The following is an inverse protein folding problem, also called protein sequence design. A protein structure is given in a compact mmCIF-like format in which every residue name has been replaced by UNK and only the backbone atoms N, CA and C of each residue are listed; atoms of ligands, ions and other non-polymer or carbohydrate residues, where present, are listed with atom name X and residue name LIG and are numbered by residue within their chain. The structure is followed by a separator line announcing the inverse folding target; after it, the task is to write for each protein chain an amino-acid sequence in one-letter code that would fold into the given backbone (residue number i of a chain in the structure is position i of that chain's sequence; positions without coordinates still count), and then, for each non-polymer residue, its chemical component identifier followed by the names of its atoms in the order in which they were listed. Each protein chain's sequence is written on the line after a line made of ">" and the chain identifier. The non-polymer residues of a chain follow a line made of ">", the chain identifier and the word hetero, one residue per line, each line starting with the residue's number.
data_IF_263656854198
#
_entry.id   IF_263656854198
#
_cell.length_a   1.000
_cell.length_b   1.000
_cell.length_c   1.000
_cell.angle_alpha   90.00
_cell.angle_beta   90.00
_cell.angle_gamma   90.00
#
_symmetry.space_group_name_H-M   'P 1'
#
loop_
_entity.id
_entity.type
_entity.pdbx_description
1 polymer ?
#
# COMPACT_ATOMS: atom_id res chain seq x y z
N UNK A 1 13.84 12.45 -13.02
CA UNK A 1 14.29 10.89 -12.85
C UNK A 1 13.29 10.05 -12.18
N UNK A 2 13.05 8.72 -13.08
CA UNK A 2 11.54 8.14 -12.56
C UNK A 2 12.16 7.52 -11.05
N UNK A 3 10.97 7.87 -9.86
CA UNK A 3 11.50 7.45 -8.41
C UNK A 3 10.51 6.15 -8.47
N UNK A 4 10.74 4.85 -7.81
CA UNK A 4 10.00 3.91 -7.59
C UNK A 4 9.72 3.31 -6.04
N UNK A 5 8.96 3.19 -6.22
CA UNK A 5 8.45 2.54 -4.53
C UNK A 5 7.78 0.55 -4.74
N UNK A 6 8.99 -0.13 -4.19
CA UNK A 6 8.50 -1.00 -3.58
C UNK A 6 7.46 -1.39 -2.79
N UNK A 7 6.47 -2.18 -2.88
CA UNK A 7 5.57 -2.61 -1.74
C UNK A 7 5.76 -4.36 -1.77
N UNK A 8 5.89 -4.06 -0.48
CA UNK A 8 5.81 -5.75 0.27
C UNK A 8 4.52 -6.18 1.36
N UNK A 9 4.18 -7.26 1.04
CA UNK A 9 3.22 -7.77 1.48
C UNK A 9 3.67 -8.95 2.51
N UNK A 10 3.85 -9.32 3.84
CA UNK A 10 3.53 -10.34 3.99
C UNK A 10 1.71 -10.38 4.50
N UNK A 11 2.22 -11.71 5.23
CA UNK A 11 0.53 -11.77 5.86
C UNK A 11 0.08 -11.16 6.80
N UNK A 12 0.88 -10.68 7.75
CA UNK A 12 0.56 -9.99 8.82
C UNK A 12 1.16 -8.06 8.95
N UNK A 13 2.08 -8.29 8.04
CA UNK A 13 2.23 -6.94 8.05
C UNK A 13 2.62 -6.41 6.23
N UNK A 14 2.94 -5.23 6.41
CA UNK A 14 3.43 -4.28 5.14
C UNK A 14 4.24 -3.56 5.22
N UNK A 15 5.09 -2.97 4.55
CA UNK A 15 5.39 -1.84 3.94
C UNK A 15 5.98 -1.61 2.66
N UNK A 16 6.25 0.13 2.90
CA UNK A 16 6.54 0.78 1.47
C UNK A 16 8.18 1.53 1.23
N UNK A 17 8.58 0.68 -0.04
CA UNK A 17 10.16 1.51 0.48
C UNK A 17 10.20 2.22 -0.91
N UNK A 18 11.17 3.27 -0.47
CA UNK A 18 11.70 4.26 -1.69
C UNK A 18 13.22 3.30 -2.31
N UNK A 19 13.04 2.99 -3.64
CA UNK A 19 14.26 2.52 -4.32
C UNK A 19 14.67 3.58 -4.66
N UNK A 20 16.49 3.25 -4.68
CA UNK A 20 17.21 4.52 -5.37
C UNK A 20 17.24 4.69 -6.69
N UNK A 21 17.88 5.43 -7.56
CA UNK A 21 17.50 5.48 -9.14
C UNK A 21 18.83 5.27 -9.83
N UNK A 22 20.01 5.21 -8.81
CA UNK A 22 21.11 4.66 -9.75
C UNK A 22 20.81 3.52 -10.39
N UNK A 23 21.14 3.65 -12.11
CA UNK A 23 21.24 2.15 -12.22
C UNK A 23 22.71 1.56 -12.48
N UNK A 24 22.61 0.14 -12.59
CA UNK A 24 23.19 -1.39 -12.69
C UNK A 24 23.82 -1.33 -11.44
N UNK A 25 23.32 -1.01 -10.33
CA UNK A 25 23.76 -1.99 -8.84
C UNK A 25 22.95 -2.01 -8.21
N UNK A 26 23.71 -3.63 -7.88
CA UNK A 26 22.47 -3.87 -6.48
C UNK A 26 22.58 -3.17 -5.34
N UNK A 27 21.28 -3.34 -4.89
CA UNK A 27 20.83 -3.13 -3.23
C UNK A 27 20.40 -4.34 -2.07
N UNK A 28 20.75 -3.99 -1.36
CA UNK A 28 20.66 -4.54 -0.09
C UNK A 28 19.94 -4.05 0.93
N UNK A 29 18.42 -4.28 0.96
CA UNK A 29 17.51 -4.04 2.27
C UNK A 29 17.46 -4.93 3.14
N UNK A 30 17.58 -4.32 4.65
CA UNK A 30 17.49 -4.72 5.86
C UNK A 30 16.32 -4.32 6.07
N UNK A 31 15.00 -5.52 5.66
CA UNK A 31 14.03 -5.83 6.10
C UNK A 31 13.31 -5.57 7.63
N UNK A 32 14.04 -5.92 8.23
CA UNK A 32 13.72 -5.86 9.93
C UNK A 32 13.67 -5.03 10.36
N UNK A 33 14.12 -3.77 9.89
CA UNK A 33 14.68 -2.22 10.18
C UNK A 33 12.51 -1.56 9.71
N UNK A 34 11.95 -2.09 9.06
CA UNK A 34 10.88 -1.60 8.92
C UNK A 34 9.54 -2.70 8.66
N UNK A 35 9.86 -4.17 9.24
CA UNK A 35 8.79 -5.33 9.13
C UNK A 35 9.28 -5.75 10.81
N UNK A 36 8.64 -6.49 11.56
CA UNK A 36 8.37 -6.95 12.46
C UNK A 36 8.92 -8.69 12.33
N UNK A 37 10.46 -9.19 11.72
CA UNK A 37 10.60 -9.88 11.31
C UNK A 37 11.99 -10.16 11.81
N UNK A 38 12.25 -11.25 11.60
CA UNK A 38 13.72 -12.01 11.95
C UNK A 38 14.40 -10.71 11.39
N UNK A 39 15.78 -10.60 11.42
CA UNK A 39 16.87 -10.20 10.23
C UNK A 39 17.08 -10.75 9.02
N UNK A 40 16.32 -10.27 8.33
CA UNK A 40 16.19 -10.25 6.64
C UNK A 40 16.80 -9.09 5.69
N UNK A 41 17.63 -9.53 4.94
CA UNK A 41 18.09 -8.74 3.90
C UNK A 41 17.17 -9.54 2.28
N UNK A 42 17.04 -8.70 1.87
CA UNK A 42 16.47 -9.01 0.00
C UNK A 42 17.29 -7.75 -0.44
N UNK A 43 17.75 -8.89 -1.40
CA UNK A 43 18.42 -7.94 -2.65
C UNK A 43 17.98 -7.37 -3.58
N UNK A 44 18.01 -6.32 -4.53
CA UNK A 44 17.45 -5.78 -5.91
C UNK A 44 18.31 -5.57 -6.45
N UNK A 45 18.52 -5.21 -7.67
CA UNK A 45 18.96 -4.70 -8.68
C UNK A 45 18.04 -4.03 -10.03
N UNK A 46 18.84 -3.05 -10.00
CA UNK A 46 18.23 -1.91 -11.25
C UNK A 46 19.40 -2.19 -12.37
N UNK A 47 18.59 -2.98 -12.98
CA UNK A 47 19.06 -3.53 -14.88
C UNK A 47 18.73 -2.80 -15.96
N UNK A 48 19.40 -2.07 -16.49
CA UNK A 48 18.20 -1.63 -18.06
C UNK A 48 16.90 -1.04 -17.32
N UNK A 49 17.05 -0.17 -16.94
CA UNK A 49 15.93 0.32 -16.43
C UNK A 49 14.34 -0.39 -15.13
N UNK A 50 14.95 -2.09 -15.22
CA UNK A 50 13.95 -2.79 -14.86
C UNK A 50 14.72 -3.14 -13.40
N UNK A 51 13.31 -3.28 -12.37
CA UNK A 51 14.25 -3.86 -11.19
C UNK A 51 13.91 -5.08 -10.77
N UNK A 52 14.88 -6.10 -10.07
CA UNK A 52 14.75 -7.04 -10.07
C UNK A 52 15.05 -7.31 -8.85
N UNK A 53 14.45 -8.32 -8.07
CA UNK A 53 14.55 -9.33 -6.97
C UNK A 53 15.14 -10.50 -6.90
N UNK A 54 16.38 -10.57 -6.80
CA UNK A 54 17.33 -11.66 -6.69
C UNK A 54 16.81 -12.84 -5.44
N UNK A 55 17.22 -13.85 -6.01
CA UNK A 55 17.14 -14.96 -4.70
C UNK A 55 18.69 -15.00 -4.20
N UNK A 56 18.43 -15.05 -3.07
CA UNK A 56 19.53 -15.41 -1.88
C UNK A 56 19.26 -16.54 -0.89
N UNK A 57 19.82 -16.76 0.11
CA UNK A 57 19.83 -17.51 1.26
C UNK A 57 18.68 -17.23 2.35
N UNK A 58 18.08 -16.19 1.99
CA UNK A 58 16.47 -15.71 2.79
C UNK A 58 15.67 -15.50 1.72
N UNK A 59 15.88 -14.99 0.54
CA UNK A 59 15.25 -15.12 -0.15
C UNK A 59 14.54 -16.15 -1.06
N UNK A 60 13.14 -16.93 -1.25
CA UNK A 60 12.89 -18.09 -2.52
C UNK A 60 11.84 -17.71 -3.26
N UNK A 61 11.56 -18.08 -4.28
CA UNK A 61 10.19 -17.92 -5.41
C UNK A 61 9.78 -19.73 -5.90
N UNK A 62 10.20 -20.38 -4.84
CA UNK A 62 9.33 -21.45 -5.10
C UNK A 62 9.83 -22.23 -3.52
N UNK A 63 8.85 -23.50 -3.22
CA UNK A 63 9.08 -23.76 -1.73
C UNK A 63 10.00 -24.78 -1.36
N UNK A 64 10.66 -25.31 -2.78
CA UNK A 64 11.68 -26.29 -2.79
C UNK A 64 13.04 -25.79 -3.14
N UNK A 65 13.02 -24.39 -3.00
CA UNK A 65 14.48 -23.85 -3.17
C UNK A 65 14.57 -23.71 -4.64
N UNK A 66 14.26 -24.05 -5.57
CA UNK A 66 14.69 -24.72 -7.37
C UNK A 66 13.67 -23.28 -7.61
N UNK A 67 13.28 -22.55 -7.42
CA UNK A 67 12.82 -21.30 -8.34
C UNK A 67 13.69 -20.45 -9.28
N UNK A 68 13.58 -19.74 -10.11
CA UNK A 68 14.72 -18.54 -10.76
C UNK A 68 15.39 -18.08 -9.81
N UNK A 69 16.92 -17.44 -10.11
CA UNK A 69 17.90 -16.90 -9.74
C UNK A 69 17.43 -15.43 -9.12
N UNK A 70 16.68 -14.82 -10.08
CA UNK A 70 15.67 -13.84 -9.80
C UNK A 70 14.18 -13.57 -10.55
N UNK A 71 13.43 -12.63 -10.21
CA UNK A 71 12.22 -12.24 -10.37
C UNK A 71 11.58 -10.89 -10.61
N UNK A 72 11.31 -10.70 -12.16
CA UNK A 72 11.72 -8.86 -12.44
C UNK A 72 10.08 -8.46 -11.96
N UNK A 73 10.59 -6.91 -11.01
CA UNK A 73 9.39 -6.75 -10.49
C UNK A 73 8.82 -5.65 -11.19
N UNK A 74 7.25 -5.66 -11.38
CA UNK A 74 6.74 -4.94 -12.39
C UNK A 74 5.53 -4.14 -11.47
N UNK A 75 4.71 -4.01 -12.12
CA UNK A 75 3.48 -2.65 -11.63
C UNK A 75 2.24 -3.39 -12.24
N UNK A 76 2.30 -4.03 -12.66
CA UNK A 76 0.96 -5.71 -13.54
C UNK A 76 0.96 -6.51 -12.63
N UNK A 77 2.04 -7.28 -12.31
CA UNK A 77 2.03 -8.74 -11.57
C UNK A 77 2.82 -8.81 -10.89
N UNK A 78 2.78 -9.11 -9.12
CA UNK A 78 3.23 -9.10 -8.25
C UNK A 78 4.04 -10.45 -8.48
N UNK A 79 5.27 -10.38 -7.78
CA UNK A 79 6.08 -11.60 -7.31
C UNK A 79 5.82 -12.08 -5.98
N UNK A 80 5.17 -13.45 -6.31
CA UNK A 80 5.43 -14.18 -4.82
C UNK A 80 6.66 -14.87 -4.48
N UNK A 81 6.75 -15.28 -3.41
CA UNK A 81 8.25 -15.57 -2.67
C UNK A 81 8.05 -16.13 -1.74
N UNK A 82 8.75 -16.66 -0.24
CA UNK A 82 9.28 -16.93 0.29
C UNK A 82 10.05 -16.32 1.24
N UNK A 83 9.94 -15.99 2.59
CA UNK A 83 10.84 -14.75 3.36
C UNK A 83 11.37 -15.42 4.25
N UNK A 84 12.74 -15.56 4.82
CA UNK A 84 13.56 -15.97 6.09
C UNK A 84 13.13 -17.21 6.21
N UNK A 85 14.38 -17.53 7.50
CA UNK A 85 14.27 -18.90 7.50
C UNK A 85 13.22 -19.57 7.53
N UNK A 86 11.73 -18.72 8.56
CA UNK A 86 10.40 -19.27 8.56
C UNK A 86 9.53 -19.51 7.44
N UNK A 87 10.25 -19.05 5.92
CA UNK A 87 9.21 -19.54 4.58
C UNK A 87 8.31 -18.70 4.51
N UNK A 88 8.50 -17.03 5.43
CA UNK A 88 7.24 -16.59 5.70
C UNK A 88 6.50 -16.44 4.21
N UNK A 89 5.11 -16.46 3.80
CA UNK A 89 4.82 -16.13 2.32
C UNK A 89 4.83 -14.58 1.84
N UNK A 90 5.73 -14.12 1.12
CA UNK A 90 5.40 -12.59 0.92
C UNK A 90 4.50 -12.49 -0.64
N UNK A 91 4.27 -11.53 -0.96
CA UNK A 91 3.97 -10.87 -2.69
C UNK A 91 4.77 -9.21 -2.58
N UNK A 92 5.67 -9.23 -3.65
CA UNK A 92 6.06 -7.71 -3.75
C UNK A 92 5.83 -7.34 -5.45
N UNK A 93 5.65 -5.99 -5.70
CA UNK A 93 5.75 -5.35 -6.70
C UNK A 93 6.48 -3.98 -6.64
N UNK A 94 6.83 -3.08 -7.72
CA UNK A 94 6.58 -2.05 -7.41
C UNK A 94 6.12 -0.84 -8.67
N UNK A 95 5.98 0.57 -8.25
CA UNK A 95 5.52 1.02 -8.93
C UNK A 95 6.13 2.61 -8.90
N UNK A 96 6.53 3.03 -10.09
CA UNK A 96 6.86 4.27 -10.57
C UNK A 96 6.08 5.43 -10.07
N UNK A 97 6.37 6.47 -9.46
CA UNK A 97 6.13 7.23 -8.90
C UNK A 97 6.42 8.73 -9.24
N UNK A 98 6.08 9.47 -8.92
CA UNK A 98 6.07 10.71 -9.23
C UNK A 98 5.78 11.62 -8.02
N UNK A 99 6.46 13.45 -8.19
CA UNK A 99 6.47 13.61 -6.93
C UNK A 99 4.88 14.61 -6.63
N UNK A 100 4.23 14.10 -7.69
CA UNK A 100 2.57 14.78 -7.51
C UNK A 100 2.08 13.52 -6.52
N UNK A 101 2.09 12.43 -7.01
CA UNK A 101 1.84 10.77 -6.15
C UNK A 101 2.46 11.08 -4.32
N UNK A 102 3.24 11.72 -4.70
CA UNK A 102 3.53 11.71 -2.75
C UNK A 102 2.62 12.87 -2.01
N UNK A 103 1.94 13.58 -2.69
CA UNK A 103 1.25 13.97 -2.63
C UNK A 103 -0.22 14.04 -2.18
N UNK A 104 -1.09 14.11 -0.58
CA UNK A 104 -2.33 13.42 -0.47
C UNK A 104 -3.13 14.51 -1.01
N UNK A 105 -4.35 14.11 -1.27
CA UNK A 105 -5.68 14.90 -1.29
C UNK A 105 -6.11 14.56 -0.42
N UNK A 106 -7.19 15.33 -0.11
CA UNK A 106 -8.03 15.39 0.73
C UNK A 106 -9.51 15.51 0.40
N UNK A 107 -10.54 14.37 1.36
CA UNK A 107 -11.27 14.42 0.38
C UNK A 107 -12.97 13.87 1.92
N UNK A 108 -13.71 14.72 2.02
CA UNK A 108 -14.44 14.93 2.99
C UNK A 108 -15.74 13.76 2.95
N UNK A 109 -15.66 13.02 4.31
CA UNK A 109 -16.86 12.40 4.99
C UNK A 109 -17.91 12.77 6.13
N UNK A 110 -17.95 14.25 5.82
CA UNK A 110 -18.69 14.57 6.85
C UNK A 110 -19.92 14.16 6.77
N UNK A 111 -20.38 13.96 7.48
CA UNK A 111 -22.45 14.08 7.37
C UNK A 111 -22.69 12.60 6.95
N UNK A 112 -21.48 11.59 5.95
CA UNK A 112 -21.70 10.30 5.73
C UNK A 112 -21.85 9.24 7.26
N UNK A 113 -22.61 7.85 6.36
CA UNK A 113 -22.34 6.93 7.64
C UNK A 113 -21.51 5.73 7.12
N UNK A 114 -21.30 5.58 5.70
CA UNK A 114 -20.55 4.54 5.32
C UNK A 114 -19.99 5.39 3.95
N UNK A 115 -19.00 4.70 3.77
CA UNK A 115 -17.63 5.02 2.70
C UNK A 115 -17.21 3.97 2.09
N UNK A 116 -17.92 3.51 0.70
CA UNK A 116 -17.30 2.26 0.15
C UNK A 116 -15.62 2.57 -0.75
N UNK A 117 -14.86 1.88 -0.54
CA UNK A 117 -13.46 1.80 -1.58
C UNK A 117 -13.44 0.81 -2.17
N UNK A 118 -13.05 0.95 -3.30
CA UNK A 118 -12.83 -0.26 -4.21
C UNK A 118 -12.97 0.18 -5.57
N UNK A 119 -12.32 -0.76 -6.52
CA UNK A 119 -12.54 -0.19 -8.35
C UNK A 119 -13.74 -0.17 -8.75
N UNK A 120 -15.33 -0.98 -8.02
CA UNK A 120 -16.10 -0.91 -8.75
C UNK A 120 -16.81 0.97 -9.07
N UNK A 121 -17.58 0.75 -10.15
CA UNK A 121 -17.83 1.90 -10.33
C UNK A 121 -18.79 2.62 -9.37
N UNK A 122 -19.74 1.85 -8.58
CA UNK A 122 -20.63 2.61 -7.32
C UNK A 122 -19.76 2.71 -5.92
N UNK A 123 -18.26 2.48 -6.13
CA UNK A 123 -17.56 2.69 -4.79
C UNK A 123 -17.79 4.29 -5.01
N UNK A 124 -17.43 4.96 -3.09
CA UNK A 124 -17.68 6.25 -3.04
C UNK A 124 -16.26 6.73 -3.56
N UNK A 125 -15.24 6.02 -3.05
CA UNK A 125 -13.75 6.22 -3.66
C UNK A 125 -13.60 4.71 -4.62
N UNK A 126 -13.59 5.21 -5.76
CA UNK A 126 -12.70 3.90 -6.99
C UNK A 126 -10.87 4.72 -6.67
N UNK A 127 -10.55 3.43 -6.64
CA UNK A 127 -8.77 3.38 -7.00
C UNK A 127 -8.79 2.63 -7.71
N UNK A 128 -8.16 2.51 -8.79
CA UNK A 128 -7.99 2.31 -10.27
C UNK A 128 -6.49 1.48 -10.08
N UNK A 129 -6.52 0.49 -9.95
CA UNK A 129 -5.26 -0.82 -9.56
C UNK A 129 -5.94 -1.93 -9.76
N UNK A 130 -5.12 -2.96 -10.80
CA UNK A 130 -5.04 -4.60 -10.36
C UNK A 130 -5.57 -5.00 -9.25
N UNK A 131 -4.48 -4.43 -8.18
CA UNK A 131 -4.54 -5.03 -6.66
C UNK A 131 -5.80 -4.56 -5.80
N UNK A 132 -6.66 -3.65 -6.54
CA UNK A 132 -8.08 -3.51 -5.70
C UNK A 132 -9.41 -4.39 -6.11
N UNK A 133 -9.77 -4.92 -5.17
CA UNK A 133 -11.05 -5.83 -5.31
C UNK A 133 -12.43 -5.01 -5.74
N UNK A 134 -13.31 -5.44 -6.49
CA UNK A 134 -14.71 -4.19 -6.54
C UNK A 134 -15.21 -3.21 -5.46
N UNK A 135 -15.49 -4.12 -4.14
CA UNK A 135 -15.24 -3.70 -2.67
C UNK A 135 -14.04 -4.15 -2.47
N UNK A 136 -13.18 -3.08 -1.84
CA UNK A 136 -12.04 -2.97 -1.59
C UNK A 136 -12.09 -3.36 0.28
N UNK A 137 -12.73 -2.60 0.48
CA UNK A 137 -13.16 -1.80 2.52
C UNK A 137 -14.08 -1.27 2.07
N UNK A 138 -14.63 -1.18 3.31
CA UNK A 138 -15.47 -0.02 3.64
C UNK A 138 -15.30 0.27 5.08
N UNK A 139 -15.71 1.36 5.04
CA UNK A 139 -15.67 2.47 6.44
C UNK A 139 -17.38 2.74 6.98
N UNK A 140 -17.84 2.34 7.91
CA UNK A 140 -18.88 2.62 8.93
C UNK A 140 -18.78 3.23 10.13
N UNK A 141 -19.56 3.91 10.10
CA UNK A 141 -19.67 5.06 11.64
C UNK A 141 -20.88 4.69 12.40
N UNK A 142 -20.40 4.37 13.64
CA UNK A 142 -21.24 3.76 14.50
C UNK A 142 -21.35 4.64 16.00
N UNK A 143 -21.89 3.91 17.08
CA UNK A 143 -21.90 5.22 18.07
C UNK A 143 -20.53 5.56 18.24
N UNK A 144 -19.58 5.06 18.25
CA UNK A 144 -18.07 4.91 19.02
C UNK A 144 -17.47 5.33 18.29
N UNK A 145 -17.81 6.09 16.85
CA UNK A 145 -17.03 6.42 15.87
C UNK A 145 -16.86 5.67 14.51
N UNK A 146 -15.57 5.85 13.57
CA UNK A 146 -16.03 5.08 12.55
C UNK A 146 -14.99 3.73 12.69
N UNK A 147 -15.50 2.70 11.73
CA UNK A 147 -14.25 1.59 11.69
C UNK A 147 -14.54 0.97 10.39
N UNK A 148 -13.59 0.20 10.35
CA UNK A 148 -13.12 0.05 9.00
C UNK A 148 -13.48 -2.14 8.85
N UNK A 149 -13.48 -2.07 7.95
CA UNK A 149 -13.67 -3.66 7.22
C UNK A 149 -13.48 -4.07 6.08
N UNK A 150 -12.34 -4.74 6.31
CA UNK A 150 -11.41 -5.80 4.96
C UNK A 150 -12.64 -6.57 4.01
N UNK A 151 -13.15 -5.94 2.88
CA UNK A 151 -14.10 -6.61 1.61
C UNK A 151 -12.45 -7.25 0.93
N UNK A 152 -11.45 -7.29 0.65
CA UNK A 152 -10.58 -7.46 -0.26
C UNK A 152 -9.77 -9.11 -0.17
N UNK A 153 -9.10 -9.05 -1.19
CA UNK A 153 -8.69 -10.68 -1.58
C UNK A 153 -7.10 -9.89 -1.37
N UNK A 154 -6.40 -8.92 -1.14
CA UNK A 154 -4.85 -8.73 -1.18
C UNK A 154 -4.78 -8.25 0.53
N UNK A 155 -5.92 -8.06 1.01
CA UNK A 155 -5.47 -7.31 2.41
C UNK A 155 -6.02 -5.75 2.44
N UNK A 156 -6.30 -5.11 3.86
CA UNK A 156 -6.08 -3.48 4.04
C UNK A 156 -5.01 -4.08 5.23
N UNK A 157 -4.13 -2.82 5.45
CA UNK A 157 -3.65 -2.67 6.69
C UNK A 157 -3.90 -1.75 7.48
N UNK A 158 -3.85 -1.72 8.68
CA UNK A 158 -4.27 -0.70 9.24
C UNK A 158 -3.09 -0.21 10.10
N UNK A 159 -2.33 0.72 10.05
CA UNK A 159 -1.50 1.21 10.98
C UNK A 159 0.09 0.25 10.98
N UNK A 160 -0.03 -0.42 9.52
CA UNK A 160 0.81 -1.24 8.98
C UNK A 160 0.28 -3.16 9.44
N UNK A 161 -0.30 -2.82 10.02
CA UNK A 161 -0.87 -4.49 10.55
C UNK A 161 -2.13 -4.75 9.44
N UNK A 162 -2.11 -6.04 9.49
CA UNK A 162 -3.19 -6.48 8.35
C UNK A 162 -4.68 -6.32 8.65
N UNK A 163 -5.85 -6.38 8.88
CA UNK A 163 -7.03 -6.13 8.96
C UNK A 163 -7.83 -7.50 9.25
N UNK A 164 -8.13 -8.65 10.08
CA UNK A 164 -8.45 -9.67 10.33
C UNK A 164 -9.66 -9.59 9.32
N UNK A 165 -9.41 -10.86 8.34
CA UNK A 165 -10.85 -10.83 7.38
C UNK A 165 -12.09 -11.14 8.17
N UNK A 166 -13.20 -10.22 7.81
CA UNK A 166 -14.51 -10.14 8.63
C UNK A 166 -14.57 -9.70 10.14
N UNK A 167 -13.36 -8.62 10.18
CA UNK A 167 -13.37 -8.22 11.61
C UNK A 167 -13.68 -6.54 11.20
N UNK A 168 -14.20 -5.62 12.15
CA UNK A 168 -14.13 -4.56 11.96
C UNK A 168 -13.16 -4.16 12.96
N UNK A 169 -12.29 -2.70 12.81
CA UNK A 169 -11.77 -2.47 13.36
C UNK A 169 -11.54 -0.62 13.38
N UNK A 170 -11.27 -0.33 14.95
CA UNK A 170 -11.92 1.15 15.00
C UNK A 170 -10.54 1.66 14.51
N UNK A 171 -11.04 3.10 13.87
CA UNK A 171 -10.54 4.27 13.18
C UNK A 171 -9.82 5.29 14.06
N UNK A 172 -9.32 5.60 14.35
CA UNK A 172 -8.60 6.77 15.08
C UNK A 172 -7.75 7.98 14.62
N UNK A 173 -8.46 9.40 14.55
CA UNK A 173 -7.67 10.25 13.91
C UNK A 173 -6.16 9.78 13.69
N UNK A 174 -5.49 9.92 12.29
CA UNK A 174 -3.95 9.82 12.07
C UNK A 174 -4.04 8.20 11.93
N UNK A 175 -5.56 7.26 12.02
CA UNK A 175 -4.95 6.46 11.21
C UNK A 175 -4.66 5.70 10.12
N UNK A 176 -3.62 5.24 9.53
CA UNK A 176 -2.50 5.10 8.40
C UNK A 176 -3.49 3.60 7.48
N UNK A 177 -4.09 3.81 6.68
CA UNK A 177 -4.14 2.38 5.99
C UNK A 177 -3.33 2.17 4.46
N UNK A 178 -3.21 1.00 4.25
CA UNK A 178 -2.62 0.83 3.11
C UNK A 178 -3.11 -0.20 2.37
N UNK A 179 -3.15 -0.44 1.14
CA UNK A 179 -3.98 -1.46 0.19
C UNK A 179 -3.44 -1.15 -1.31
N UNK A 180 -2.74 -2.12 -1.91
CA UNK A 180 -3.06 -2.04 -3.53
C UNK A 180 -2.02 -0.95 -4.08
N UNK A 181 -1.02 -0.51 -3.45
CA UNK A 181 -0.44 0.74 -3.91
C UNK A 181 -0.98 2.02 -3.27
N UNK A 182 -1.94 2.10 -2.66
CA UNK A 182 -2.30 3.58 -2.37
C UNK A 182 -2.37 3.20 -0.59
N UNK A 183 -2.28 4.65 0.15
CA UNK A 183 -1.89 5.21 1.04
C UNK A 183 -2.73 5.82 1.22
N UNK A 184 -3.91 5.95 2.53
CA UNK A 184 -4.96 6.45 2.72
C UNK A 184 -4.73 7.28 4.50
N UNK A 185 -5.05 8.39 4.76
CA UNK A 185 -5.10 8.95 6.14
C UNK A 185 -6.49 9.17 6.44
N UNK A 186 -6.99 8.48 7.74
CA UNK A 186 -7.74 8.90 8.69
C UNK A 186 -7.71 10.09 9.61
N UNK A 187 -8.49 11.50 8.79
CA UNK A 187 -8.71 12.41 9.80
C UNK A 187 -9.95 12.93 10.56
N UNK A 188 -10.73 11.74 11.13
CA UNK A 188 -11.43 11.78 11.60
C UNK A 188 -13.08 12.40 10.53
N UNK A 189 -13.52 13.36 10.12
CA UNK A 189 -14.34 13.84 9.26
C UNK A 189 -13.94 13.84 7.59
N UNK A 190 -12.20 13.74 7.23
CA UNK A 190 -11.79 13.42 6.41
C UNK A 190 -10.45 12.45 5.90
N UNK A 191 -10.45 12.21 4.47
CA UNK A 191 -9.69 11.20 4.32
C UNK A 191 -8.79 11.78 3.51
N UNK A 192 -7.08 11.15 3.47
CA UNK A 192 -6.41 12.02 2.52
C UNK A 192 -5.85 10.86 2.32
N UNK A 193 -6.20 11.23 0.44
CA UNK A 193 -5.16 9.78 -0.18
C UNK A 193 -4.21 10.04 -0.69
N UNK A 194 -2.89 9.33 -0.98
CA UNK A 194 -1.95 9.41 -1.98
C UNK A 194 -2.79 8.94 -3.29
N UNK A 195 -1.72 9.11 -4.31
CA UNK A 195 -2.06 8.33 -5.99
C UNK A 195 -3.11 9.29 -6.28
N UNK A 196 -3.40 10.75 -5.97
CA UNK A 196 -4.62 11.65 -6.94
C UNK A 196 -5.00 11.39 -8.13
N UNK A 197 -3.92 11.05 -9.27
CA UNK A 197 -4.35 10.55 -10.74
C UNK A 197 -5.49 9.34 -10.54
N UNK A 198 -4.82 8.34 -9.82
CA UNK A 198 -5.73 7.02 -9.77
C UNK A 198 -7.01 7.21 -9.13
N UNK A 199 -7.52 7.95 -8.40
CA UNK A 199 -8.60 8.18 -7.91
C UNK A 199 -9.46 8.87 -8.47
N UNK A 200 -11.04 8.37 -8.45
CA UNK A 200 -12.39 8.94 -8.94
C UNK A 200 -13.20 8.49 -7.67
N UNK A 201 -13.72 10.01 -7.34
CA UNK A 201 -14.48 10.19 -6.33
C UNK A 201 -15.45 11.28 -6.64
N UNK A 202 -16.88 11.25 -6.29
CA UNK A 202 -17.65 12.26 -5.85
C UNK A 202 -17.93 12.67 -4.91
N UNK A 203 -16.75 12.50 -3.69
CA UNK A 203 -16.65 13.04 -2.68
C UNK A 203 -15.99 14.35 -2.36
N UNK A 204 -16.72 15.26 -1.72
CA UNK A 204 -16.42 16.73 -1.85
C UNK A 204 -14.72 16.75 -1.88
N UNK A 205 -13.93 17.21 -2.55
CA UNK A 205 -12.56 18.06 -2.41
C UNK A 205 -12.37 19.33 -1.09
N UNK A 206 -11.50 18.77 0.21
CA UNK A 206 -11.64 20.08 1.47
C UNK A 206 -10.69 20.51 0.55
N UNK A 207 -11.39 22.17 0.23
CA UNK A 207 -10.79 23.32 0.70
C UNK A 207 -10.41 23.85 2.03
N UNK A 208 -9.03 23.91 2.28
CA UNK A 208 -8.87 25.00 3.19
C UNK A 208 -9.38 26.13 3.73
N UNK A 209 -10.12 27.00 4.52
CA UNK A 209 -10.59 27.97 4.33
C UNK A 209 -9.61 29.21 3.80
N UNK A 210 -10.12 29.82 3.01
CA UNK A 210 -8.97 30.86 2.81
C UNK A 210 -8.32 31.66 4.28
N UNK A 211 -7.39 31.89 4.24
CA UNK A 211 -6.59 32.68 5.18
C UNK A 211 -7.21 34.27 4.95
N UNK A 212 -8.02 33.97 6.27
CA UNK A 212 -8.14 36.11 6.13
C UNK A 212 -6.89 36.74 6.37
N UNK A 213 -5.95 37.41 5.45
CA UNK A 213 -5.25 38.31 5.61
C UNK A 213 -5.37 39.16 7.14
N UNK A 214 -4.90 39.20 7.89
CA UNK A 214 -5.40 39.56 9.10
C UNK A 214 -4.29 40.95 8.60
N UNK A 215 -4.99 42.82 8.41
CA UNK A 215 -4.31 43.77 7.83
C UNK A 215 -3.62 44.23 9.39
#
# INVERSE_FOLDING_TARGET
>A
MKQYILYLNLPDSYCQIFLPTENNRKYELDLSAQLPIPACKMELELLDGHWWMLRNAQIYFSADGKGPDSMQLSDQTPVYGLLGAEREKFSAWIRETSARELQFEKFSIHGLTRVVVGKAEQADIRLDSPYISHIHFILTKNRDGWVIEDMSRNGVYLDNQRIPPKKSLQLRPFSHIYTGGFHLIFLGELLAINCADQITTALPRYAPPAREDKP
#
